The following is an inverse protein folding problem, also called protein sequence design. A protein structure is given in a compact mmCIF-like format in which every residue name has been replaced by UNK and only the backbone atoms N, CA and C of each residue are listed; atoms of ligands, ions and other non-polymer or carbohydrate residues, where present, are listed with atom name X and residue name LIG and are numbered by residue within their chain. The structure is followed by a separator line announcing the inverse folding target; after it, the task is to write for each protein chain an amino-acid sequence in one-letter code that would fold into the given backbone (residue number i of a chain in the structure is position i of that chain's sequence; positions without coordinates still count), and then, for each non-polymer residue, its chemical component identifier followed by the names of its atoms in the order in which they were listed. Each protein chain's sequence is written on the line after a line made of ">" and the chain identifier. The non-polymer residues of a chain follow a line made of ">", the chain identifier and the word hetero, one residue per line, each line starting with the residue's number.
data_IF_666578448595
#
_entry.id   IF_666578448595
#
_cell.length_a   1.000
_cell.length_b   1.000
_cell.length_c   1.000
_cell.angle_alpha   90.00
_cell.angle_beta   90.00
_cell.angle_gamma   90.00
#
_symmetry.space_group_name_H-M   'P 1'
#
loop_
_entity.id
_entity.type
_entity.pdbx_description
1 polymer ?
#
# COMPACT_ATOMS: atom_id res chain seq x y z
N UNK A 1 -1.55 13.27 -22.24
CA UNK A 1 -0.50 12.42 -22.03
C UNK A 1 -0.65 11.50 -20.47
N UNK A 2 -1.65 10.42 -20.56
CA UNK A 2 -1.55 10.20 -19.23
C UNK A 2 -1.96 8.89 -18.90
N UNK A 3 -1.51 7.59 -20.52
CA UNK A 3 -2.01 6.94 -20.35
C UNK A 3 -1.58 5.28 -19.36
N UNK A 4 -0.72 5.82 -18.68
CA UNK A 4 -0.27 5.36 -17.98
C UNK A 4 -1.11 4.70 -16.48
N UNK A 5 -2.05 5.97 -16.39
CA UNK A 5 -3.29 6.23 -15.46
C UNK A 5 -4.37 4.90 -15.57
N UNK A 6 -4.31 4.22 -16.68
CA UNK A 6 -5.23 3.40 -17.29
C UNK A 6 -4.28 1.64 -17.66
N UNK A 7 -3.30 2.12 -17.40
CA UNK A 7 -2.62 0.68 -17.24
C UNK A 7 -2.52 -0.53 -16.41
N UNK A 8 -3.05 -1.62 -16.51
CA UNK A 8 -3.55 -2.88 -15.95
C UNK A 8 -2.25 -3.26 -14.92
N UNK A 9 -1.17 -3.12 -14.99
CA UNK A 9 -0.14 -3.31 -14.61
C UNK A 9 1.05 -1.87 -14.99
N UNK A 10 1.47 -1.95 -13.82
CA UNK A 10 2.94 -1.19 -13.66
C UNK A 10 3.26 -1.53 -12.60
N UNK A 11 4.95 -2.05 -13.00
CA UNK A 11 5.96 -2.07 -12.67
C UNK A 11 7.38 -1.64 -12.37
N UNK A 12 8.10 -1.55 -11.59
CA UNK A 12 8.80 -0.42 -11.22
C UNK A 12 9.66 -1.14 -10.33
N UNK A 13 10.74 -1.17 -11.24
CA UNK A 13 11.82 -1.96 -9.80
C UNK A 13 12.56 -1.35 -8.90
N UNK A 14 12.91 0.00 -9.25
CA UNK A 14 13.70 0.93 -8.32
C UNK A 14 12.83 2.06 -7.90
N UNK A 15 12.68 2.39 -7.02
CA UNK A 15 11.80 3.87 -6.73
C UNK A 15 13.16 4.77 -5.66
N UNK A 16 13.27 5.81 -6.68
CA UNK A 16 13.87 6.80 -5.66
C UNK A 16 13.27 7.42 -4.07
N UNK A 17 13.79 7.60 -2.97
CA UNK A 17 12.84 8.32 -1.97
C UNK A 17 12.83 9.45 -1.84
N UNK A 18 13.11 10.34 -2.88
CA UNK A 18 12.64 11.33 -3.07
C UNK A 18 11.37 11.46 -4.27
N UNK A 19 10.88 10.31 -4.62
CA UNK A 19 9.76 10.15 -5.73
C UNK A 19 8.26 10.37 -4.54
N UNK A 20 7.46 11.37 -5.10
CA UNK A 20 6.17 11.75 -4.57
C UNK A 20 5.08 10.11 -4.77
N UNK A 21 5.07 9.47 -3.59
CA UNK A 21 4.40 8.14 -3.76
C UNK A 21 2.75 7.92 -4.15
N UNK A 22 2.27 9.36 -3.62
CA UNK A 22 1.11 9.94 -4.13
C UNK A 22 0.92 9.94 -5.70
N UNK A 23 1.95 9.90 -6.72
CA UNK A 23 1.46 9.99 -7.77
C UNK A 23 1.28 8.66 -7.93
N UNK A 24 1.95 7.30 -7.47
CA UNK A 24 1.31 5.60 -8.17
C UNK A 24 -0.17 5.69 -8.22
N UNK A 25 -0.81 6.52 -6.88
CA UNK A 25 -2.04 6.10 -6.19
C UNK A 25 -3.20 6.44 -7.01
N UNK A 26 -2.69 7.54 -8.53
CA UNK A 26 -2.89 7.83 -9.75
C UNK A 26 -3.72 7.02 -10.48
N UNK A 27 -2.83 5.48 -10.18
CA UNK A 27 -3.53 4.36 -11.64
C UNK A 27 -4.68 4.04 -11.02
N UNK A 28 -4.96 3.24 -12.10
CA UNK A 28 -6.18 2.45 -11.85
C UNK A 28 -6.08 0.44 -11.42
N UNK A 29 -5.27 0.62 -12.28
CA UNK A 29 -4.65 -0.96 -11.97
C UNK A 29 -3.64 -1.33 -11.18
N UNK A 30 -2.82 -2.36 -11.37
CA UNK A 30 -1.90 -3.07 -10.55
C UNK A 30 -0.56 -2.15 -10.21
N UNK A 31 -0.19 -2.15 -9.50
CA UNK A 31 1.34 -0.92 -9.24
C UNK A 31 1.89 -2.11 -8.18
N UNK A 32 3.00 -2.14 -8.91
CA UNK A 32 4.12 -3.20 -8.12
C UNK A 32 5.64 -2.74 -7.86
N UNK A 33 6.06 -2.72 -6.66
CA UNK A 33 6.95 -1.75 -6.46
C UNK A 33 8.32 -2.54 -5.73
N UNK A 34 9.44 -2.93 -6.48
CA UNK A 34 10.30 -4.08 -6.14
C UNK A 34 11.58 -3.69 -4.86
N UNK A 35 12.23 -2.82 -5.26
CA UNK A 35 13.18 -1.90 -4.55
C UNK A 35 12.69 -0.57 -4.14
N UNK A 36 12.16 -0.86 -2.58
CA UNK A 36 11.35 0.48 -2.23
C UNK A 36 11.15 -0.08 -0.65
N UNK A 37 12.19 1.46 -0.09
CA UNK A 37 12.16 1.51 1.46
C UNK A 37 10.51 1.48 2.01
N UNK A 38 10.58 0.76 2.94
CA UNK A 38 9.30 0.95 3.53
C UNK A 38 9.07 1.58 5.07
N UNK A 39 10.03 3.18 4.86
CA UNK A 39 10.35 4.03 6.15
C UNK A 39 8.74 4.07 6.95
N UNK A 40 8.41 4.62 8.01
CA UNK A 40 7.34 4.97 8.64
C UNK A 40 7.02 6.52 7.95
N UNK A 41 7.38 7.35 7.55
CA UNK A 41 6.77 8.48 6.53
C UNK A 41 6.15 7.95 5.26
N UNK A 42 6.77 7.02 4.92
CA UNK A 42 6.32 6.36 3.25
C UNK A 42 4.99 6.00 3.94
N UNK A 43 5.10 4.96 4.90
CA UNK A 43 3.77 4.11 5.44
C UNK A 43 2.40 5.51 5.47
N UNK A 44 3.07 6.10 6.04
CA UNK A 44 1.75 7.48 7.11
C UNK A 44 1.55 7.92 5.86
N UNK A 45 1.75 8.41 4.53
CA UNK A 45 1.55 9.02 3.14
C UNK A 45 0.66 7.83 2.58
N UNK A 46 0.89 6.44 2.63
CA UNK A 46 -0.17 5.66 1.87
C UNK A 46 -1.27 5.82 2.97
N UNK A 47 -1.25 5.41 4.22
CA UNK A 47 -2.35 5.29 4.54
C UNK A 47 -3.58 6.98 4.41
N UNK A 48 -2.26 8.20 4.47
CA UNK A 48 -3.39 9.33 4.10
C UNK A 48 -3.79 9.17 2.51
N UNK A 49 -3.63 8.28 1.84
CA UNK A 49 -3.68 8.25 0.55
C UNK A 49 -5.12 7.26 0.82
N UNK A 50 -4.85 6.02 1.58
CA UNK A 50 -6.34 5.18 1.52
C UNK A 50 -7.04 5.18 2.11
N UNK A 51 -7.24 6.50 2.65
CA UNK A 51 -8.38 7.51 3.27
C UNK A 51 -9.01 7.57 2.24
N UNK A 52 -8.77 8.37 1.00
CA UNK A 52 -9.30 9.24 0.24
C UNK A 52 -9.68 8.34 -0.49
N UNK A 53 -10.43 6.88 -0.48
CA UNK A 53 -10.47 5.94 -1.35
C UNK A 53 -10.00 5.86 -2.52
N UNK A 54 -8.66 5.55 -3.26
CA UNK A 54 -8.47 5.47 -4.33
C UNK A 54 -9.02 4.60 -5.49
N UNK A 55 -8.87 4.78 -6.27
CA UNK A 55 -9.21 3.53 -7.43
C UNK A 55 -8.72 2.50 -8.06
N UNK A 56 -7.25 2.54 -7.78
CA UNK A 56 -6.88 1.08 -7.62
C UNK A 56 -6.97 -0.02 -7.59
N UNK A 57 -6.62 -1.04 -8.07
CA UNK A 57 -6.79 -2.68 -7.90
C UNK A 57 -5.90 -2.74 -6.76
N UNK A 58 -4.63 -3.14 -7.20
CA UNK A 58 -3.87 -3.73 -6.10
C UNK A 58 -2.36 -3.00 -6.01
N UNK A 59 -1.72 -2.63 -5.11
CA UNK A 59 -0.67 -1.96 -4.53
C UNK A 59 0.51 -3.45 -4.07
N UNK A 60 1.60 -3.33 -4.08
CA UNK A 60 2.80 -4.34 -3.95
C UNK A 60 4.30 -3.50 -3.72
N UNK A 61 4.30 -3.56 -2.73
CA UNK A 61 5.57 -2.90 -2.35
C UNK A 61 6.80 -4.00 -1.54
N UNK A 62 7.88 -4.15 -2.08
CA UNK A 62 8.50 -4.82 -1.63
C UNK A 62 10.00 -4.10 -1.18
N UNK A 63 10.18 -4.40 0.01
CA UNK A 63 11.53 -3.82 0.56
C UNK A 63 12.53 -5.07 0.43
N UNK A 64 13.75 -5.22 0.21
CA UNK A 64 14.25 -6.15 -0.45
C UNK A 64 15.20 -6.36 0.63
N UNK A 65 15.55 -5.14 1.30
CA UNK A 65 16.73 -4.98 2.33
C UNK A 65 16.30 -4.83 3.90
N UNK A 66 14.95 -5.09 4.00
CA UNK A 66 14.24 -5.05 5.32
C UNK A 66 14.44 -6.22 5.90
N UNK A 67 15.22 -6.25 7.00
CA UNK A 67 15.61 -7.86 7.77
C UNK A 67 14.26 -8.08 8.50
N UNK A 68 13.77 -7.11 8.68
CA UNK A 68 12.72 -7.07 10.35
C UNK A 68 11.37 -7.50 9.85
N UNK A 69 10.53 -8.57 9.77
CA UNK A 69 9.18 -8.65 9.26
C UNK A 69 8.18 -8.33 10.55
N UNK A 70 8.26 -8.74 12.09
CA UNK A 70 7.90 -8.33 12.69
C UNK A 70 7.32 -7.22 13.52
N UNK A 71 8.77 -6.43 13.46
CA UNK A 71 8.64 -4.75 13.18
C UNK A 71 7.81 -4.34 12.22
N UNK A 72 8.49 -4.31 11.15
CA UNK A 72 7.46 -3.99 10.07
C UNK A 72 6.24 -3.82 10.06
N UNK A 73 5.57 -5.68 11.14
CA UNK A 73 4.32 -5.76 10.83
C UNK A 73 3.45 -4.75 12.77
N UNK A 74 4.71 -4.64 13.26
CA UNK A 74 3.89 -4.03 14.30
C UNK A 74 3.96 -2.15 13.81
N UNK A 75 4.88 -1.95 13.17
CA UNK A 75 5.11 -0.15 12.47
C UNK A 75 3.98 -0.39 11.31
N UNK A 76 3.33 -1.12 10.66
CA UNK A 76 2.07 -0.73 9.55
C UNK A 76 0.74 -0.78 10.60
N UNK A 77 0.87 -1.98 11.48
CA UNK A 77 -0.30 -1.74 12.61
C UNK A 77 -0.30 -0.45 13.30
N UNK A 78 0.92 0.04 13.69
CA UNK A 78 0.52 1.00 14.72
C UNK A 78 0.10 2.72 13.89
N UNK A 79 1.10 2.76 12.57
CA UNK A 79 0.61 3.63 11.56
C UNK A 79 -0.65 3.47 10.96
N UNK A 80 -1.68 2.63 10.44
CA UNK A 80 -2.56 1.96 9.93
C UNK A 80 -3.80 2.04 11.26
N UNK A 81 -3.20 1.78 12.23
CA UNK A 81 -4.39 1.93 13.58
C UNK A 81 -4.35 3.32 13.83
N UNK A 82 -3.92 4.48 13.66
CA UNK A 82 -4.17 5.48 14.17
C UNK A 82 -5.12 6.12 13.33
N UNK A 83 -6.05 5.37 12.58
CA UNK A 83 -7.31 5.60 11.66
C UNK A 83 -8.49 4.84 12.41
N UNK A 84 -9.14 5.41 12.98
CA UNK A 84 -10.66 4.18 13.34
C UNK A 84 -11.07 3.43 12.45
N UNK A 85 -11.22 3.70 10.79
CA UNK A 85 -11.54 2.99 9.80
C UNK A 85 -10.85 1.38 9.90
N UNK A 86 -9.80 1.23 10.18
CA UNK A 86 -8.68 0.36 10.10
C UNK A 86 -9.24 -0.51 11.32
N UNK A 87 -8.97 -2.10 11.22
CA UNK A 87 -9.18 -3.06 12.35
C UNK A 87 -7.73 -3.75 12.33
N UNK A 88 -7.20 -3.68 13.27
CA UNK A 88 -5.79 -4.43 13.54
C UNK A 88 -5.95 -6.27 13.55
N UNK A 89 -7.07 -6.39 13.62
CA UNK A 89 -6.97 -7.63 14.09
C UNK A 89 -7.11 -8.18 12.07
N UNK A 90 -7.92 -7.60 11.38
CA UNK A 90 -8.41 -8.29 10.61
C UNK A 90 -7.47 -7.64 9.06
N UNK A 91 -6.51 -6.77 9.47
CA UNK A 91 -5.94 -5.97 8.70
C UNK A 91 -7.48 -5.32 7.50
N UNK A 92 -7.89 -4.87 7.67
CA UNK A 92 -9.16 -3.94 7.05
C UNK A 92 -9.30 -2.60 7.31
N UNK A 93 -9.22 -1.69 6.51
CA UNK A 93 -9.93 -0.35 6.27
C UNK A 93 -11.15 -0.27 5.70
N UNK A 94 -11.72 -0.39 6.13
CA UNK A 94 -13.32 0.31 5.58
C UNK A 94 -13.43 1.92 4.65
N UNK A 95 -14.04 1.53 3.42
CA UNK A 95 -14.44 2.82 3.05
C UNK A 95 -16.07 3.15 3.46
N UNK A 96 -15.78 4.31 4.04
CA UNK A 96 -17.35 4.56 4.15
C UNK A 96 -18.23 4.98 3.26
N UNK A 97 -19.80 4.81 3.57
CA UNK A 97 -20.74 5.29 2.34
C UNK A 97 -20.35 3.81 1.38
N UNK A 98 -19.72 2.83 1.53
CA UNK A 98 -19.57 1.50 0.15
C UNK A 98 -19.30 0.16 0.94
N UNK A 99 -19.42 -0.56 -0.09
CA UNK A 99 -19.44 -2.15 0.49
C UNK A 99 -18.10 -2.39 0.68
N UNK A 100 -17.15 -1.39 -0.38
CA UNK A 100 -15.75 -1.94 -0.82
C UNK A 100 -14.84 -1.41 0.51
N UNK A 101 -13.53 -2.41 1.01
CA UNK A 101 -12.63 -1.98 1.88
C UNK A 101 -11.07 -2.65 1.13
N UNK A 102 -10.58 -1.87 1.81
CA UNK A 102 -9.09 -2.16 1.22
C UNK A 102 -8.19 -2.94 2.72
N UNK A 103 -7.57 -4.24 2.14
CA UNK A 103 -7.44 -5.10 2.60
C UNK A 103 -5.52 -5.21 2.79
N UNK A 104 -4.74 -5.05 3.57
CA UNK A 104 -3.82 -4.64 3.94
C UNK A 104 -3.24 -6.23 4.43
N UNK A 105 -1.96 -6.78 3.27
CA UNK A 105 -1.57 -7.98 3.81
C UNK A 105 0.33 -7.58 3.92
N UNK A 106 0.87 -8.36 5.00
CA UNK A 106 2.38 -8.39 5.18
C UNK A 106 2.77 -9.98 4.59
N UNK A 107 3.49 -10.09 3.70
CA UNK A 107 3.64 -11.27 2.52
C UNK A 107 5.45 -10.93 2.89
N UNK A 108 5.80 -12.66 2.58
CA UNK A 108 7.28 -12.78 1.90
C UNK A 108 7.57 -14.15 3.29
N UNK A 109 8.36 -14.82 2.85
CA UNK A 109 9.53 -15.48 4.00
C UNK A 109 10.62 -14.98 3.82
N UNK A 110 11.04 -14.13 2.31
CA UNK A 110 12.32 -13.71 2.36
C UNK A 110 12.47 -11.99 1.97
N UNK A 111 11.41 -11.50 1.80
CA UNK A 111 11.44 -10.41 1.14
C UNK A 111 10.46 -10.14 2.22
N UNK A 112 10.49 -8.55 2.56
CA UNK A 112 9.07 -7.61 3.26
C UNK A 112 8.19 -7.35 2.51
N UNK A 113 7.15 -7.76 2.17
CA UNK A 113 6.30 -7.33 1.22
C UNK A 113 4.96 -7.02 1.58
N UNK A 114 4.44 -5.67 1.23
CA UNK A 114 3.47 -4.96 1.88
C UNK A 114 2.61 -4.80 0.55
N UNK A 115 1.49 -5.56 0.86
CA UNK A 115 0.63 -6.05 -0.24
C UNK A 115 -0.74 -4.86 0.06
N UNK A 116 -0.98 -4.37 -0.78
CA UNK A 116 -2.61 -3.60 -0.32
C UNK A 116 -3.50 -3.63 -1.91
N UNK A 117 -4.94 -4.06 -1.26
CA UNK A 117 -5.49 -4.34 -2.44
C UNK A 117 -7.05 -3.92 -1.83
N UNK A 118 -7.65 -3.14 -2.52
CA UNK A 118 -8.81 -3.03 -2.77
C UNK A 118 -9.98 -4.09 -3.20
N UNK A 119 -11.05 -4.43 -2.38
CA UNK A 119 -12.20 -5.51 -2.73
C UNK A 119 -13.36 -4.66 -2.82
N UNK A 120 -13.91 -5.25 -3.92
CA UNK A 120 -15.37 -4.66 -4.32
C UNK A 120 -16.51 -5.42 -4.13
N UNK A 121 -17.44 -4.81 -3.39
CA UNK A 121 -18.96 -5.58 -3.03
C UNK A 121 -20.10 -5.45 -3.45
#
# INVERSE_FOLDING_TARGET
>A
MEQWKNAAIISIYSLSNEFPIEVLFRARGKIEVYDFELTEDRIVKIRDILFKAPDFERFKFCDEEYDDREELAALIDNVMGAHPAYNPRTKIYRIDDSNDYIQIFIEGVRKNELRIQKIRN
#
